data_IF_427240363315
#
_entry.id   IF_427240363315
#
_cell.length_a   1.000
_cell.length_b   1.000
_cell.length_c   1.000
_cell.angle_alpha   90.00
_cell.angle_beta   90.00
_cell.angle_gamma   90.00
#
_symmetry.space_group_name_H-M   'P 1'
#
loop_
_entity.id
_entity.type
_entity.pdbx_description
1 polymer ?
#
# COMPACT_ATOMS: atom_id res chain seq x y z
N UNK A 1 12.32 -20.79 5.00
CA UNK A 1 11.18 -21.69 5.35
C UNK A 1 11.09 -21.13 6.85
N UNK A 2 9.57 -20.85 7.32
CA UNK A 2 9.52 -20.17 8.56
C UNK A 2 10.06 -21.47 9.74
N UNK A 3 10.16 -20.80 10.75
CA UNK A 3 10.40 -21.77 11.57
C UNK A 3 9.96 -21.69 13.12
N UNK A 4 9.57 -20.82 13.24
CA UNK A 4 8.63 -20.00 14.23
C UNK A 4 7.67 -19.15 13.81
N UNK A 5 6.23 -19.16 14.87
CA UNK A 5 5.24 -18.34 14.11
C UNK A 5 5.01 -17.67 15.56
N UNK A 6 4.34 -16.49 15.66
CA UNK A 6 3.70 -15.78 16.67
C UNK A 6 2.40 -15.54 16.43
N UNK A 7 1.50 -15.52 16.89
CA UNK A 7 -0.09 -15.31 17.10
C UNK A 7 -0.75 -14.79 17.91
N UNK A 8 -1.87 -14.28 17.60
CA UNK A 8 -2.68 -14.10 18.65
C UNK A 8 -3.94 -15.23 18.59
N UNK A 9 -4.99 -15.20 19.81
CA UNK A 9 -5.89 -15.67 19.44
C UNK A 9 -6.88 -15.86 18.42
N UNK A 10 -6.99 -14.97 18.04
CA UNK A 10 -7.92 -14.44 17.15
C UNK A 10 -7.88 -15.28 15.71
N UNK A 11 -6.06 -15.46 15.43
CA UNK A 11 -5.84 -16.39 14.30
C UNK A 11 -5.89 -17.65 14.14
N UNK A 12 -5.71 -18.60 15.56
CA UNK A 12 -5.84 -19.51 15.64
C UNK A 12 -7.22 -20.60 14.83
N UNK A 13 -7.78 -20.15 13.90
CA UNK A 13 -8.76 -20.84 13.16
C UNK A 13 -8.22 -20.52 11.36
N UNK A 14 -7.61 -19.61 11.60
CA UNK A 14 -6.84 -19.46 10.04
C UNK A 14 -5.44 -20.48 10.35
N UNK A 15 -4.46 -20.84 11.43
CA UNK A 15 -3.71 -21.31 11.47
C UNK A 15 -4.29 -22.89 11.43
N UNK A 16 -4.56 -22.87 11.88
CA UNK A 16 -5.66 -24.82 11.89
C UNK A 16 -6.17 -25.07 10.62
N UNK A 17 -6.88 -24.22 9.40
CA UNK A 17 -7.00 -24.68 8.41
C UNK A 17 -5.49 -25.16 7.62
N UNK A 18 -4.75 -24.29 7.65
CA UNK A 18 -3.40 -24.47 6.99
C UNK A 18 -2.10 -24.89 7.58
N UNK A 19 -2.57 -25.23 8.69
CA UNK A 19 -1.66 -26.11 9.36
C UNK A 19 -0.88 -27.62 8.80
N UNK A 20 -1.13 -27.96 8.16
CA UNK A 20 -0.96 -29.15 7.03
C UNK A 20 0.31 -28.80 5.97
N UNK A 21 -0.19 -27.40 5.86
CA UNK A 21 1.09 -27.18 4.51
C UNK A 21 2.44 -25.80 5.34
N UNK A 22 2.39 -26.43 6.37
CA UNK A 22 3.36 -25.55 7.44
C UNK A 22 4.31 -26.12 7.87
N UNK A 23 5.17 -27.06 6.37
CA UNK A 23 5.99 -28.35 6.77
C UNK A 23 7.42 -28.05 7.33
N UNK A 24 7.80 -26.58 7.84
CA UNK A 24 8.74 -26.31 7.97
C UNK A 24 9.13 -25.19 9.48
N UNK A 25 7.79 -25.25 9.70
CA UNK A 25 7.18 -24.98 11.60
C UNK A 25 7.16 -26.05 12.38
N UNK A 26 7.70 -25.43 13.54
CA UNK A 26 8.45 -25.96 14.24
C UNK A 26 8.33 -25.93 15.47
N UNK A 27 7.38 -24.45 15.92
CA UNK A 27 6.85 -24.01 17.01
C UNK A 27 5.75 -22.60 16.94
N UNK A 28 4.66 -22.80 17.64
CA UNK A 28 4.10 -21.84 17.55
C UNK A 28 4.12 -20.88 18.71
N UNK A 29 3.94 -19.49 19.00
CA UNK A 29 3.93 -19.24 20.36
C UNK A 29 2.22 -17.97 20.04
N UNK A 30 1.66 -18.77 21.00
CA UNK A 30 0.45 -17.97 20.94
C UNK A 30 0.39 -17.11 22.29
N UNK A 31 0.05 -15.73 22.00
CA UNK A 31 -0.04 -14.36 22.63
C UNK A 31 -1.46 -14.80 23.72
N UNK A 32 -1.60 -13.69 24.72
CA UNK A 32 -2.88 -13.49 25.57
C UNK A 32 -2.47 -14.64 26.50
N UNK A 33 -4.00 -14.90 27.00
CA UNK A 33 -4.24 -16.04 28.33
C UNK A 33 -3.44 -16.97 28.22
N UNK A 34 -2.18 -18.02 28.77
CA UNK A 34 -1.67 -18.58 28.81
C UNK A 34 -2.52 -20.03 28.99
N UNK A 35 -3.47 -20.12 29.57
CA UNK A 35 -4.26 -21.54 30.15
C UNK A 35 -4.96 -21.94 29.33
N UNK A 36 -5.42 -20.97 27.60
CA UNK A 36 -6.22 -21.01 26.64
C UNK A 36 -5.04 -21.53 25.98
N UNK A 37 -4.10 -21.82 25.84
CA UNK A 37 -3.27 -22.05 24.49
C UNK A 37 -3.12 -23.56 24.49
N UNK A 38 -3.26 -24.36 23.45
CA UNK A 38 -3.65 -25.72 23.39
C UNK A 38 -1.73 -26.01 22.98
N UNK A 39 -1.91 -27.12 23.63
CA UNK A 39 -0.49 -27.95 23.49
C UNK A 39 -0.35 -28.15 22.07
N UNK A 40 -1.00 -28.24 20.97
CA UNK A 40 -0.67 -28.34 19.10
C UNK A 40 -1.48 -27.74 18.57
N UNK A 41 -1.34 -27.13 17.67
CA UNK A 41 -1.94 -26.92 16.27
C UNK A 41 -1.48 -27.73 15.33
N UNK A 42 -2.67 -28.78 14.95
CA UNK A 42 -1.99 -29.14 12.95
C UNK A 42 -0.79 -30.36 13.87
N UNK A 43 -0.93 -30.58 15.07
CA UNK A 43 0.46 -30.82 15.12
C UNK A 43 2.16 -30.52 15.25
N UNK A 44 1.65 -29.35 15.38
CA UNK A 44 3.06 -28.52 15.56
C UNK A 44 2.67 -27.32 17.08
N UNK A 45 4.00 -27.98 17.96
CA UNK A 45 3.79 -27.86 19.01
C UNK A 45 3.76 -26.59 19.46
N UNK A 46 3.00 -26.07 20.27
CA UNK A 46 2.40 -24.76 20.36
C UNK A 46 2.29 -24.14 22.15
N UNK A 47 3.36 -22.77 22.63
CA UNK A 47 3.79 -22.75 23.90
C UNK A 47 2.68 -21.06 24.15
N UNK A 48 2.63 -20.83 25.00
CA UNK A 48 1.99 -19.40 26.01
C UNK A 48 3.82 -18.29 25.44
N UNK A 49 3.22 -17.33 25.04
CA UNK A 49 4.03 -16.40 24.43
C UNK A 49 4.78 -15.62 26.02
N UNK A 50 4.41 -16.40 26.84
CA UNK A 50 4.92 -15.60 28.53
C UNK A 50 5.82 -16.87 28.35
N UNK A 51 6.52 -17.49 27.44
CA UNK A 51 7.64 -18.37 28.01
C UNK A 51 8.66 -17.85 27.81
N UNK A 52 9.18 -16.88 26.57
CA UNK A 52 9.98 -15.64 26.74
C UNK A 52 10.42 -15.11 28.03
N UNK A 53 9.27 -14.91 28.92
CA UNK A 53 9.92 -14.61 30.50
C UNK A 53 10.95 -15.05 31.14
N UNK A 54 10.90 -16.61 31.12
CA UNK A 54 12.13 -16.96 31.68
C UNK A 54 13.04 -17.05 30.84
N UNK A 55 13.51 -16.30 29.67
CA UNK A 55 14.76 -17.12 29.15
C UNK A 55 15.35 -15.43 29.26
N UNK A 56 16.92 -15.55 29.46
CA UNK A 56 17.72 -14.65 30.14
C UNK A 56 17.99 -13.46 29.07
N UNK A 57 17.98 -12.06 29.43
CA UNK A 57 17.72 -10.97 28.32
C UNK A 57 19.11 -10.49 28.24
N UNK A 58 19.85 -11.66 27.83
CA UNK A 58 21.49 -11.58 27.07
C UNK A 58 21.26 -11.72 25.37
N UNK A 59 21.89 -10.81 25.34
CA UNK A 59 22.55 -10.49 23.89
C UNK A 59 23.00 -12.10 23.10
N UNK A 60 22.19 -13.21 22.60
CA UNK A 60 22.72 -14.14 22.08
C UNK A 60 24.35 -14.02 20.81
N UNK A 61 24.54 -12.72 20.64
CA UNK A 61 25.86 -12.73 20.40
C UNK A 61 25.54 -13.30 18.81
N UNK A 62 24.20 -13.29 18.62
CA UNK A 62 24.13 -13.37 16.70
C UNK A 62 24.98 -12.91 15.75
N UNK A 63 26.12 -12.36 14.79
CA UNK A 63 26.63 -11.87 14.26
C UNK A 63 25.56 -11.59 12.66
N UNK A 64 25.35 -10.55 12.71
CA UNK A 64 24.30 -10.13 11.77
C UNK A 64 24.96 -8.77 10.66
N UNK A 65 24.93 -9.07 9.53
CA UNK A 65 25.46 -8.36 8.94
C UNK A 65 24.31 -7.20 7.61
N UNK A 66 24.81 -6.24 6.88
CA UNK A 66 23.98 -5.37 6.54
C UNK A 66 23.06 -6.20 5.39
N UNK A 67 24.11 -7.47 4.72
CA UNK A 67 23.50 -8.08 3.49
C UNK A 67 22.42 -9.22 3.98
N UNK A 68 22.36 -9.50 5.34
CA UNK A 68 21.44 -10.48 5.79
C UNK A 68 20.26 -10.26 5.65
N UNK A 69 18.89 -11.05 5.49
CA UNK A 69 17.72 -10.59 4.98
C UNK A 69 17.14 -10.35 6.31
N UNK A 70 16.81 -8.85 6.51
CA UNK A 70 15.98 -8.35 7.84
C UNK A 70 14.16 -9.03 7.99
N UNK A 71 14.12 -8.69 6.48
CA UNK A 71 12.12 -9.25 6.39
C UNK A 71 12.15 -9.38 5.53
N UNK A 72 10.97 -10.24 4.77
CA UNK A 72 10.37 -10.55 3.71
C UNK A 72 8.83 -10.33 4.05
N UNK A 73 8.00 -9.41 2.99
CA UNK A 73 7.28 -8.61 3.24
C UNK A 73 6.32 -8.96 1.98
N UNK A 74 5.22 -9.04 2.40
CA UNK A 74 3.93 -9.75 1.26
C UNK A 74 3.45 -8.65 0.56
N UNK A 75 3.23 -8.35 -0.60
CA UNK A 75 2.51 -7.60 -1.70
C UNK A 75 1.53 -7.64 -2.44
N UNK A 76 0.26 -7.43 -2.69
CA UNK A 76 -0.73 -7.86 -3.24
C UNK A 76 0.37 -8.11 -4.84
N UNK A 77 0.44 -9.54 -5.83
CA UNK A 77 0.97 -9.74 -6.42
C UNK A 77 0.20 -9.16 -7.77
N UNK A 78 0.96 -8.69 -8.90
CA UNK A 78 0.08 -8.31 -10.63
C UNK A 78 -0.23 -9.40 -10.89
N UNK A 79 -0.41 -11.39 -10.31
CA UNK A 79 -0.92 -12.14 -10.85
C UNK A 79 -1.88 -12.73 -9.41
N UNK A 80 -2.58 -12.28 -9.05
CA UNK A 80 -3.05 -12.57 -7.61
C UNK A 80 -2.41 -13.19 -6.36
N UNK A 81 -1.23 -13.88 -6.38
CA UNK A 81 -0.37 -14.09 -5.67
C UNK A 81 -0.01 -13.22 -4.78
N UNK A 82 0.62 -13.22 -3.81
CA UNK A 82 0.89 -12.19 -2.83
C UNK A 82 2.91 -12.41 -3.45
N UNK A 83 3.32 -11.57 -3.69
CA UNK A 83 5.19 -11.41 -3.69
C UNK A 83 5.99 -11.15 -2.54
N UNK A 84 6.41 -11.98 -2.02
CA UNK A 84 7.75 -12.06 -1.12
C UNK A 84 8.86 -10.79 -1.40
N UNK A 85 8.54 -9.57 -1.06
CA UNK A 85 9.56 -8.89 -1.31
C UNK A 85 10.64 -8.91 -0.06
N UNK A 86 11.75 -9.46 -0.10
CA UNK A 86 12.67 -9.22 0.90
C UNK A 86 13.51 -8.04 0.49
N UNK A 87 13.77 -7.72 1.68
CA UNK A 87 15.10 -6.56 2.10
C UNK A 87 15.72 -6.91 3.51
N UNK A 88 16.91 -6.14 3.55
CA UNK A 88 18.11 -6.71 4.52
C UNK A 88 18.35 -5.61 5.32
N UNK A 89 19.11 -6.07 6.41
CA UNK A 89 19.25 -4.45 7.64
C UNK A 89 20.25 -3.44 6.99
N UNK A 90 21.05 -3.75 5.92
CA UNK A 90 20.84 -2.21 4.93
C UNK A 90 20.08 -0.94 4.72
N UNK A 91 19.25 -1.86 4.13
CA UNK A 91 18.25 -1.33 3.64
C UNK A 91 17.59 -0.27 4.30
N UNK A 92 17.02 -0.92 5.65
CA UNK A 92 16.15 -0.55 7.00
C UNK A 92 17.28 0.58 7.37
N UNK A 93 18.43 0.19 7.18
CA UNK A 93 19.32 1.07 8.44
C UNK A 93 19.40 2.99 7.27
N UNK A 94 19.35 2.45 6.33
CA UNK A 94 19.49 3.27 5.32
C UNK A 94 18.46 4.48 5.24
N UNK A 95 16.94 3.77 5.23
CA UNK A 95 15.89 4.25 5.44
C UNK A 95 15.56 5.22 6.16
N UNK A 96 15.62 4.27 7.56
CA UNK A 96 15.31 4.43 9.34
C UNK A 96 16.24 5.94 9.10
N UNK A 97 17.59 6.27 8.98
CA UNK A 97 18.55 7.61 8.47
C UNK A 97 18.23 8.50 7.64
N UNK A 98 17.46 8.58 6.56
CA UNK A 98 17.12 8.97 5.64
C UNK A 98 15.50 10.03 6.36
N UNK A 99 14.74 9.00 6.69
CA UNK A 99 13.38 9.63 7.75
C UNK A 99 13.95 10.53 8.51
N UNK A 100 14.93 10.10 9.23
CA UNK A 100 15.06 10.90 10.84
C UNK A 100 15.91 12.21 10.62
N UNK A 101 17.01 12.29 9.52
CA UNK A 101 17.47 12.99 9.28
C UNK A 101 16.08 13.79 8.52
N UNK A 102 15.51 13.44 7.77
CA UNK A 102 14.40 14.39 6.95
C UNK A 102 13.51 14.76 7.83
N UNK A 103 12.52 14.40 8.83
CA UNK A 103 11.64 14.87 9.82
C UNK A 103 12.11 15.71 11.11
N UNK A 104 13.54 15.52 11.18
CA UNK A 104 14.31 15.64 12.40
C UNK A 104 13.53 15.34 13.95
N UNK A 105 13.68 13.74 13.90
CA UNK A 105 13.06 13.36 14.95
C UNK A 105 14.35 13.08 16.03
N UNK A 106 14.26 13.23 17.11
CA UNK A 106 14.62 13.19 18.40
C UNK A 106 14.53 12.50 19.60
N UNK A 107 15.65 11.98 20.64
CA UNK A 107 15.45 10.94 21.12
C UNK A 107 14.29 11.49 22.23
N UNK A 108 13.61 12.66 22.49
CA UNK A 108 12.80 12.90 23.11
C UNK A 108 11.13 13.19 22.98
N UNK A 109 11.17 11.94 21.26
CA UNK A 109 10.30 12.34 20.10
C UNK A 109 9.28 11.42 21.00
N UNK A 110 7.62 10.93 21.09
CA UNK A 110 6.88 9.86 20.87
C UNK A 110 5.99 9.61 19.76
N UNK A 111 6.79 8.56 18.65
CA UNK A 111 6.43 8.22 17.37
C UNK A 111 4.74 7.24 17.66
N UNK A 112 3.65 7.75 16.98
CA UNK A 112 2.76 7.19 17.01
C UNK A 112 2.25 6.55 15.40
N UNK A 113 2.00 4.91 15.80
CA UNK A 113 1.24 4.52 14.95
C UNK A 113 -0.61 4.03 14.70
N UNK A 114 -0.92 4.31 14.21
CA UNK A 114 -2.36 3.36 14.17
C UNK A 114 -2.79 2.40 12.97
N UNK A 115 -1.58 2.43 12.10
CA UNK A 115 -1.12 1.26 11.29
C UNK A 115 -1.13 -0.41 11.65
N UNK A 116 -0.56 -0.97 10.63
CA UNK A 116 -0.22 -2.14 11.04
C UNK A 116 1.32 -2.28 11.01
N UNK A 117 1.61 -3.37 11.95
CA UNK A 117 2.97 -3.55 11.59
C UNK A 117 3.55 -4.70 10.86
N UNK A 118 2.39 -5.43 9.99
CA UNK A 118 2.90 -5.57 8.35
C UNK A 118 2.78 -5.37 7.70
N UNK A 119 3.04 -4.05 7.90
CA UNK A 119 3.60 -2.65 6.39
C UNK A 119 4.59 -1.95 6.92
N UNK A 120 5.14 -1.74 5.84
CA UNK A 120 6.91 -1.05 6.02
C UNK A 120 6.16 0.40 7.13
N UNK A 121 5.44 1.03 6.76
CA UNK A 121 5.26 2.56 7.41
C UNK A 121 4.76 2.21 8.28
N UNK A 122 4.30 1.56 9.35
CA UNK A 122 4.77 1.13 10.76
C UNK A 122 5.87 0.59 10.90
N UNK A 123 6.59 0.08 10.49
CA UNK A 123 7.60 -0.73 10.96
C UNK A 123 8.76 -0.04 10.69
N UNK A 124 9.04 0.83 9.42
CA UNK A 124 10.37 1.83 9.66
C UNK A 124 9.97 2.95 9.76
N UNK A 125 9.25 4.08 9.68
CA UNK A 125 8.21 5.28 10.16
C UNK A 125 8.28 5.52 11.66
N UNK A 126 7.77 4.40 12.48
CA UNK A 126 7.19 4.04 13.85
C UNK A 126 8.53 3.21 14.46
N UNK A 127 8.44 2.11 14.42
CA UNK A 127 9.35 0.98 14.94
C UNK A 127 10.41 1.57 14.95
N UNK A 128 11.39 1.13 13.51
CA UNK A 128 12.64 1.04 13.86
C UNK A 128 13.37 2.56 13.82
N UNK A 129 12.28 3.76 13.60
CA UNK A 129 12.93 5.46 13.47
C UNK A 129 12.80 5.55 15.10
N UNK A 130 12.12 4.80 15.81
CA UNK A 130 12.10 4.97 17.44
C UNK A 130 13.12 4.40 17.84
N UNK A 131 13.99 3.42 17.84
CA UNK A 131 14.83 2.60 17.93
C UNK A 131 16.08 2.92 17.42
N UNK A 132 16.25 3.94 16.50
CA UNK A 132 16.99 4.63 15.78
C UNK A 132 17.37 5.71 16.43
N UNK A 133 16.67 6.32 16.92
CA UNK A 133 16.35 7.65 17.50
C UNK A 133 16.46 7.88 18.63
N UNK A 134 16.04 6.54 19.21
CA UNK A 134 16.07 6.14 21.07
C UNK A 134 15.04 7.06 21.48
N UNK A 135 14.25 7.33 20.57
CA UNK A 135 12.32 7.88 20.79
C UNK A 135 11.71 6.82 21.07
N UNK A 136 10.39 6.96 21.66
CA UNK A 136 9.40 5.96 21.50
C UNK A 136 8.66 6.32 21.12
N UNK A 137 8.03 4.76 20.93
CA UNK A 137 7.10 4.00 19.83
C UNK A 137 6.15 3.54 20.63
N UNK A 138 4.87 4.37 19.97
CA UNK A 138 3.44 3.59 20.34
C UNK A 138 2.65 3.37 19.49
N UNK A 139 1.71 2.48 19.73
CA UNK A 139 1.20 1.81 18.64
C UNK A 139 -0.34 1.63 19.33
N UNK A 140 -1.31 1.41 18.25
CA UNK A 140 -2.75 1.28 18.55
C UNK A 140 -2.63 0.28 17.75
N UNK A 141 -3.86 -0.98 18.55
CA UNK A 141 -4.39 -1.66 17.92
C UNK A 141 -5.14 -1.94 16.30
N UNK A 142 -5.83 -0.63 16.15
CA UNK A 142 -6.53 -0.30 15.22
C UNK A 142 -6.82 1.34 15.07
N UNK A 143 -7.24 1.67 13.83
CA UNK A 143 -7.59 2.99 13.61
C UNK A 143 -8.81 3.54 14.51
N UNK A 144 -9.03 4.68 14.51
CA UNK A 144 -10.11 5.49 15.18
C UNK A 144 -10.99 6.49 15.04
N UNK A 145 -11.53 7.21 13.85
CA UNK A 145 -11.30 8.80 13.82
C UNK A 145 -11.69 9.69 14.85
N UNK A 146 -12.74 9.12 15.77
CA UNK A 146 -13.46 9.58 17.01
C UNK A 146 -12.08 9.39 18.47
N UNK A 147 -11.08 8.71 18.19
CA UNK A 147 -10.02 8.39 19.36
C UNK A 147 -8.65 8.86 19.43
N UNK A 148 -8.45 9.27 17.68
CA UNK A 148 -7.20 9.33 17.23
C UNK A 148 -6.34 10.34 17.79
N UNK A 149 -6.88 11.90 17.85
CA UNK A 149 -6.14 13.05 18.46
C UNK A 149 -6.45 12.81 20.29
N UNK A 150 -7.44 12.07 20.59
CA UNK A 150 -7.20 11.89 22.11
C UNK A 150 -6.38 10.96 22.50
N UNK A 151 -6.05 10.27 21.73
CA UNK A 151 -4.48 9.28 21.70
C UNK A 151 -3.59 9.51 21.71
N UNK A 152 -3.27 10.30 20.25
CA UNK A 152 -1.94 11.77 20.18
C UNK A 152 -1.97 12.21 21.68
N UNK A 153 -2.92 12.81 22.25
CA UNK A 153 -2.34 13.57 23.21
C UNK A 153 -2.04 13.08 24.76
N UNK A 154 -3.04 12.04 24.28
CA UNK A 154 -2.62 11.24 26.12
C UNK A 154 -1.46 10.47 26.18
N UNK A 155 -0.55 9.98 25.12
CA UNK A 155 0.68 9.45 24.98
C UNK A 155 1.72 10.93 24.09
N UNK A 156 1.42 11.69 24.38
CA UNK A 156 2.39 13.16 23.91
C UNK A 156 2.85 12.84 22.37
N UNK A 157 2.16 12.14 21.17
CA UNK A 157 3.07 12.49 20.24
C UNK A 157 3.19 13.73 19.67
N UNK A 158 4.24 13.28 19.05
CA UNK A 158 5.18 13.77 18.71
C UNK A 158 5.15 14.26 16.74
N UNK A 159 5.27 12.68 16.28
CA UNK A 159 5.13 12.57 15.15
C UNK A 159 3.99 11.19 14.91
N UNK A 160 3.71 11.03 13.85
CA UNK A 160 2.27 10.56 13.84
C UNK A 160 2.62 9.95 12.16
N UNK A 161 2.44 8.71 12.07
CA UNK A 161 2.32 8.12 10.34
C UNK A 161 0.88 7.81 10.23
N UNK A 162 0.66 8.00 8.72
CA UNK A 162 -1.09 8.12 8.65
C UNK A 162 -1.09 7.48 6.93
N UNK A 163 -1.91 7.07 6.40
CA UNK A 163 -2.24 6.92 5.11
C UNK A 163 -3.24 8.00 4.62
N UNK A 164 -3.62 8.25 3.56
CA UNK A 164 -4.55 9.59 3.24
C UNK A 164 -6.34 9.46 3.48
N UNK A 165 -6.24 7.66 3.05
CA UNK A 165 -7.68 7.70 3.80
C UNK A 165 -7.52 7.27 5.41
N UNK A 166 -6.97 7.66 6.49
CA UNK A 166 -7.03 8.19 7.72
C UNK A 166 -6.88 9.91 7.73
N UNK A 167 -6.22 10.31 6.98
CA UNK A 167 -6.42 11.90 6.61
C UNK A 167 -7.69 12.12 6.39
N UNK A 168 -8.81 11.43 5.53
CA UNK A 168 -10.05 11.86 5.09
C UNK A 168 -11.15 11.65 6.02
N UNK A 169 -10.71 10.27 6.64
CA UNK A 169 -11.68 10.04 8.02
C UNK A 169 -11.49 10.73 9.20
N UNK A 170 -10.47 11.61 9.49
CA UNK A 170 -10.12 12.36 10.37
C UNK A 170 -10.84 13.65 9.95
N UNK A 171 -11.11 14.00 8.55
CA UNK A 171 -11.22 15.11 8.35
C UNK A 171 -12.82 15.24 8.69
N UNK A 172 -13.26 13.81 7.66
CA UNK A 172 -14.87 13.99 7.79
C UNK A 172 -15.72 13.96 9.42
N UNK A 173 -14.53 13.67 10.18
CA UNK A 173 -14.95 13.45 11.65
C UNK A 173 -15.46 15.14 12.25
N UNK A 174 -16.68 15.01 13.10
CA UNK A 174 -16.52 16.44 13.52
C UNK A 174 -15.87 16.98 14.37
N UNK A 175 -15.80 18.20 14.03
CA UNK A 175 -14.78 18.88 15.04
C UNK A 175 -14.95 18.87 16.59
N UNK A 176 -13.78 18.49 17.60
CA UNK A 176 -13.69 18.42 18.68
C UNK A 176 -12.52 19.11 19.24
N UNK A 177 -12.78 19.36 20.67
CA UNK A 177 -11.70 20.07 20.91
C UNK A 177 -10.46 19.09 21.22
N UNK A 178 -10.12 18.12 20.84
CA UNK A 178 -9.24 17.52 20.86
C UNK A 178 -8.04 17.66 19.68
N UNK A 179 -9.06 17.86 18.18
CA UNK A 179 -8.34 18.82 17.08
C UNK A 179 -7.14 19.31 17.32
N UNK A 180 -7.08 20.18 18.40
CA UNK A 180 -5.66 20.78 18.71
C UNK A 180 -4.96 20.64 20.03
N UNK A 181 -5.26 19.97 21.08
CA UNK A 181 -5.27 19.65 22.52
C UNK A 181 -4.28 18.59 22.62
N UNK A 182 -3.39 18.60 21.11
CA UNK A 182 -2.10 16.99 21.33
C UNK A 182 -0.83 18.03 20.81
N UNK A 183 0.62 17.18 20.95
CA UNK A 183 1.64 17.74 20.96
C UNK A 183 2.11 16.98 19.45
N UNK A 184 1.52 16.31 18.70
CA UNK A 184 1.61 16.28 17.05
C UNK A 184 2.18 17.73 16.29
N UNK A 185 3.49 17.47 15.82
CA UNK A 185 4.08 18.48 14.90
C UNK A 185 3.75 18.23 13.33
N UNK A 186 3.92 16.95 13.17
CA UNK A 186 4.73 16.51 11.84
C UNK A 186 3.45 15.10 11.93
N UNK A 187 2.83 14.89 10.47
CA UNK A 187 2.52 13.35 10.09
C UNK A 187 2.62 13.56 9.01
N UNK A 188 3.46 12.16 8.67
CA UNK A 188 3.81 11.37 7.70
C UNK A 188 2.78 11.20 6.80
N UNK A 189 2.02 11.73 5.70
CA UNK A 189 0.61 11.14 5.04
C UNK A 189 0.80 11.20 3.42
N UNK A 190 1.23 9.81 3.17
CA UNK A 190 0.99 9.46 1.69
C UNK A 190 0.21 8.91 1.27
N UNK A 191 -1.06 8.99 0.30
CA UNK A 191 -0.94 10.36 -0.33
C UNK A 191 -1.55 11.57 0.74
N UNK A 192 -0.87 12.67 0.73
CA UNK A 192 -1.55 14.18 1.45
C UNK A 192 -2.81 14.16 1.09
N UNK A 193 -3.50 14.42 2.07
CA UNK A 193 -4.85 15.05 2.38
C UNK A 193 -5.10 16.11 0.70
N UNK A 194 -6.46 16.28 -0.21
CA UNK A 194 -6.36 17.33 -1.06
C UNK A 194 -6.78 18.63 -0.33
N UNK A 195 -7.52 18.71 0.27
CA UNK A 195 -7.17 20.05 1.36
C UNK A 195 -6.42 20.21 2.32
N UNK A 196 -4.79 19.92 1.51
CA UNK A 196 -4.09 20.11 2.71
C UNK A 196 -3.78 21.51 3.79
N UNK A 197 -4.08 22.14 3.20
CA UNK A 197 -3.79 23.40 3.64
C UNK A 197 -4.96 23.70 4.83
N UNK A 198 -6.60 23.32 4.44
CA UNK A 198 -7.38 23.35 5.64
C UNK A 198 -7.35 22.93 6.75
N UNK A 199 -6.23 21.02 6.24
CA UNK A 199 -6.64 20.20 7.31
C UNK A 199 -5.29 20.42 8.13
N UNK A 200 -4.32 20.91 7.71
CA UNK A 200 -2.90 21.61 8.64
C UNK A 200 -3.23 22.87 9.42
N UNK A 201 -4.36 23.72 9.17
CA UNK A 201 -4.97 24.93 10.09
C UNK A 201 -5.48 24.11 10.97
N UNK A 202 -6.65 23.16 10.49
CA UNK A 202 -7.80 22.61 11.37
C UNK A 202 -6.91 21.71 12.78
N UNK A 203 -6.34 20.97 12.29
CA UNK A 203 -5.08 20.50 13.12
C UNK A 203 -3.83 20.52 13.99
N UNK A 204 -3.32 21.93 13.21
CA UNK A 204 -2.15 22.44 13.93
C UNK A 204 -1.00 21.41 13.78
N UNK A 205 -1.12 20.76 12.41
CA UNK A 205 -0.17 19.67 12.45
C UNK A 205 0.89 20.15 10.79
N UNK A 206 1.80 20.18 10.79
CA UNK A 206 2.38 19.59 9.31
C UNK A 206 2.34 18.59 8.31
N UNK A 207 1.82 18.43 7.70
CA UNK A 207 1.56 16.70 6.66
C UNK A 207 2.59 16.94 5.57
N UNK A 208 3.59 15.75 5.65
CA UNK A 208 4.58 15.68 4.70
C UNK A 208 4.18 14.39 3.38
N UNK A 209 4.50 14.90 2.63
CA UNK A 209 3.95 13.54 1.51
C UNK A 209 5.19 13.52 0.99
N UNK A 210 5.63 12.12 0.63
CA UNK A 210 6.46 11.29 -0.08
C UNK A 210 6.06 10.04 -1.21
N UNK A 211 7.26 9.45 -2.19
CA UNK A 211 6.53 8.27 -2.66
C UNK A 211 8.30 7.54 -2.41
N UNK A 212 7.10 6.28 -2.36
CA UNK A 212 8.26 4.97 -2.22
C UNK A 212 6.90 3.07 -2.51
N UNK A 213 7.85 2.91 -1.80
CA UNK A 213 7.34 1.34 -2.66
C UNK A 213 8.10 0.39 -1.38
N UNK A 214 7.59 -1.17 -1.29
CA UNK A 214 7.85 -1.86 -0.59
C UNK A 214 9.36 -2.32 -1.35
N UNK A 215 9.52 -2.59 -2.34
CA UNK A 215 10.74 -2.55 -3.41
C UNK A 215 11.75 -2.02 -3.04
N UNK A 216 11.29 -0.62 -3.43
CA UNK A 216 12.43 0.72 -3.34
C UNK A 216 12.73 1.48 -2.32
N UNK A 217 12.01 1.36 -1.48
CA UNK A 217 11.84 2.20 0.02
C UNK A 217 11.39 3.33 -0.24
N UNK A 218 11.65 4.45 -0.03
CA UNK A 218 11.40 5.93 -0.11
C UNK A 218 12.45 6.19 -0.89
N UNK A 219 11.64 7.35 -2.25
CA UNK A 219 12.13 7.39 -3.44
C UNK A 219 12.17 8.64 -3.97
N UNK A 220 11.33 9.46 -3.54
CA UNK A 220 10.83 10.99 -3.80
C UNK A 220 10.52 11.33 -2.40
N UNK A 221 10.94 12.67 -2.23
CA UNK A 221 11.06 12.94 -0.44
C UNK A 221 10.24 14.89 -0.94
N UNK A 222 9.39 15.05 0.37
CA UNK A 222 9.16 16.69 -0.17
C UNK A 222 9.53 17.01 1.43
N UNK A 223 10.55 18.04 1.28
CA UNK A 223 10.85 18.56 2.12
C UNK A 223 9.91 19.23 2.95
N UNK A 224 9.98 19.37 4.50
CA UNK A 224 9.22 20.00 5.51
C UNK A 224 8.35 20.90 4.94
N UNK A 225 9.35 22.12 4.85
CA UNK A 225 9.42 23.53 4.13
C UNK A 225 8.78 23.98 2.57
N UNK A 226 8.14 22.47 2.35
CA UNK A 226 7.87 22.63 1.03
C UNK A 226 6.19 22.01 1.04
N UNK A 227 5.69 23.44 0.78
CA UNK A 227 4.07 23.20 0.76
C UNK A 227 3.35 23.40 -0.59
N UNK A 228 4.26 23.12 -1.37
CA UNK A 228 3.28 22.80 -2.90
C UNK A 228 2.55 21.65 -3.10
N UNK A 229 1.29 21.96 -3.57
CA UNK A 229 0.24 21.01 -3.37
C UNK A 229 0.12 19.66 -4.45
N UNK A 230 0.07 18.75 -4.02
CA UNK A 230 -0.14 17.35 -4.71
C UNK A 230 1.10 17.00 -5.80
N UNK A 231 2.41 18.21 -4.82
CA UNK A 231 4.12 17.38 -5.24
C UNK A 231 3.92 15.95 -4.44
N UNK A 232 5.21 15.52 -4.71
CA UNK A 232 6.08 14.34 -3.81
C UNK A 232 7.46 14.64 -3.91
N UNK A 233 7.51 15.81 -4.10
CA UNK A 233 8.57 16.35 -3.61
C UNK A 233 10.00 15.87 -4.89
N UNK A 234 11.09 15.48 -4.36
CA UNK A 234 12.45 15.27 -5.06
C UNK A 234 12.97 13.98 -5.28
N UNK A 235 13.82 13.59 -6.11
CA UNK A 235 14.40 12.82 -6.19
C UNK A 235 15.00 12.43 -4.32
N UNK A 236 15.05 11.53 -4.20
CA UNK A 236 16.11 11.56 -2.76
C UNK A 236 17.75 11.27 -3.37
N UNK A 237 18.63 11.19 -2.25
CA UNK A 237 19.89 11.01 -3.04
C UNK A 237 19.83 9.54 -2.55
N UNK A 238 21.05 8.99 -3.41
CA UNK A 238 20.95 7.39 -3.64
C UNK A 238 20.07 7.09 -4.76
N UNK A 239 19.64 7.52 -5.51
CA UNK A 239 18.42 7.84 -6.94
C UNK A 239 18.58 8.37 -7.67
N UNK A 240 18.47 7.40 -9.01
CA UNK A 240 18.77 8.56 -10.53
C UNK A 240 17.05 7.73 -10.71
N UNK A 241 15.88 8.63 -10.99
CA UNK A 241 14.51 8.72 -11.14
C UNK A 241 14.14 9.25 -12.22
N UNK A 242 14.03 8.66 -13.35
CA UNK A 242 13.36 9.49 -14.74
C UNK A 242 11.98 8.96 -15.27
N UNK A 243 11.29 9.65 -15.91
CA UNK A 243 9.86 9.24 -16.16
C UNK A 243 9.92 8.45 -17.57
N UNK A 244 9.21 8.02 -18.16
CA UNK A 244 9.49 7.33 -19.54
C UNK A 244 8.20 7.10 -20.39
N UNK A 245 8.14 7.32 -21.71
CA UNK A 245 6.96 7.23 -22.39
C UNK A 245 5.94 6.19 -22.01
N UNK A 246 4.81 6.23 -21.49
CA UNK A 246 3.71 5.10 -21.55
C UNK A 246 4.24 4.25 -22.85
N UNK A 247 3.91 4.27 -23.89
CA UNK A 247 3.90 3.76 -25.42
C UNK A 247 5.21 3.26 -25.81
N UNK A 248 6.30 4.39 -25.21
CA UNK A 248 7.70 3.84 -26.11
C UNK A 248 8.09 3.85 -24.54
N UNK A 249 8.80 3.29 -24.11
CA UNK A 249 9.42 2.70 -22.62
C UNK A 249 10.76 3.35 -22.96
N UNK A 250 11.64 2.98 -23.81
CA UNK A 250 12.66 3.73 -24.55
C UNK A 250 12.92 5.23 -24.48
N UNK A 251 11.95 5.77 -24.30
CA UNK A 251 11.90 7.26 -24.56
C UNK A 251 11.98 7.68 -23.05
N UNK A 252 13.05 8.47 -22.55
CA UNK A 252 13.39 9.46 -21.48
C UNK A 252 12.32 10.82 -21.95
N UNK A 253 11.39 11.06 -21.29
CA UNK A 253 10.70 12.54 -21.20
C UNK A 253 11.28 13.56 -20.60
N UNK A 254 11.02 14.14 -21.29
CA UNK A 254 11.51 16.00 -20.71
C UNK A 254 11.06 16.78 -19.76
N UNK A 255 11.24 17.47 -18.88
CA UNK A 255 9.98 18.36 -18.13
C UNK A 255 9.91 19.60 -19.10
N UNK A 256 8.77 19.79 -19.20
CA UNK A 256 8.15 21.10 -19.73
C UNK A 256 6.77 21.95 -19.70
N UNK A 257 6.37 21.10 -18.69
CA UNK A 257 5.00 21.51 -17.76
C UNK A 257 5.41 22.32 -16.55
N UNK A 258 4.54 23.50 -16.84
CA UNK A 258 4.44 24.50 -15.50
C UNK A 258 3.82 24.20 -14.53
N UNK A 259 3.57 23.22 -12.94
CA UNK A 259 2.49 23.49 -12.00
C UNK A 259 2.35 24.62 -11.36
N UNK A 260 2.84 26.17 -11.76
CA UNK A 260 2.28 27.50 -11.06
C UNK A 260 1.28 27.70 -12.03
N UNK A 261 1.66 27.65 -13.44
CA UNK A 261 0.55 28.37 -14.35
C UNK A 261 -0.75 27.44 -14.80
N UNK A 262 -0.08 25.68 -14.51
CA UNK A 262 -1.33 24.74 -14.71
C UNK A 262 -1.34 24.15 -13.98
N UNK A 263 -2.39 23.82 -12.83
CA UNK A 263 -2.30 22.77 -11.58
C UNK A 263 -2.18 21.11 -12.26
N UNK A 264 -3.07 21.05 -13.52
CA UNK A 264 -3.23 20.04 -13.69
C UNK A 264 -1.97 19.25 -15.05
N UNK A 265 -1.08 18.27 -14.73
CA UNK A 265 -0.64 18.08 -15.96
C UNK A 265 -1.29 17.34 -17.04
N UNK A 266 -0.68 18.11 -18.24
CA UNK A 266 -1.34 17.61 -19.64
C UNK A 266 -0.75 15.71 -20.00
N UNK A 267 -1.19 15.48 -20.74
CA UNK A 267 -1.17 13.83 -21.19
C UNK A 267 0.31 13.42 -21.55
N UNK A 268 0.84 14.60 -22.21
CA UNK A 268 2.07 14.25 -22.97
C UNK A 268 3.15 14.45 -21.78
N UNK A 269 2.80 15.19 -20.36
CA UNK A 269 3.59 15.58 -19.44
C UNK A 269 3.48 14.07 -18.41
N UNK A 270 2.79 13.09 -18.58
CA UNK A 270 2.68 11.95 -18.31
C UNK A 270 3.75 11.12 -18.30
N UNK A 271 4.42 10.11 -17.96
CA UNK A 271 5.55 9.51 -17.97
C UNK A 271 5.10 8.26 -16.25
N UNK A 272 5.80 6.91 -17.05
CA UNK A 272 5.74 5.91 -15.94
C UNK A 272 7.07 6.29 -15.20
N UNK A 273 7.16 5.92 -14.14
CA UNK A 273 8.40 6.17 -13.20
C UNK A 273 9.09 5.32 -13.36
N UNK A 274 10.73 5.53 -13.72
CA UNK A 274 11.53 4.63 -13.31
C UNK A 274 12.02 5.25 -12.36
N UNK A 275 13.29 3.86 -11.75
CA UNK A 275 14.23 4.23 -10.72
C UNK A 275 15.32 3.07 -10.86
N UNK A 276 16.12 4.34 -10.65
CA UNK A 276 17.72 3.01 -10.90
C UNK A 276 18.31 3.47 -9.30
N UNK A 277 18.77 2.47 -9.00
CA UNK A 277 19.53 2.46 -6.90
C UNK A 277 20.85 2.59 -7.31
N UNK A 278 21.32 4.27 -7.23
CA UNK A 278 23.08 4.21 -6.81
C UNK A 278 24.00 3.65 -5.66
N UNK A 279 23.00 3.36 -4.77
CA UNK A 279 23.31 3.08 -3.40
C UNK A 279 23.23 1.81 -3.24
N UNK A 280 24.26 0.55 -2.59
CA UNK A 280 24.12 -0.62 -2.44
C UNK A 280 22.59 -0.86 -1.18
N UNK A 281 22.03 -1.47 -0.99
CA UNK A 281 20.49 -1.80 -0.02
C UNK A 281 19.28 -0.73 0.23
N UNK A 282 19.64 0.11 -1.19
CA UNK A 282 18.47 1.32 -1.58
C UNK A 282 16.83 0.18 -1.82
N UNK A 283 17.60 -0.70 -2.32
CA UNK A 283 16.32 -1.78 -3.27
C UNK A 283 15.88 -3.37 -2.55
N UNK A 284 15.21 -3.47 -2.54
CA UNK A 284 14.41 -5.29 -2.56
C UNK A 284 16.41 -5.79 -2.96
N UNK A 285 16.30 -6.90 -2.40
CA UNK A 285 17.52 -8.15 -2.58
C UNK A 285 16.53 -8.82 -3.48
N UNK A 286 15.38 -9.28 -3.43
CA UNK A 286 14.85 -10.50 -4.80
C UNK A 286 12.97 -10.81 -3.93
N UNK A 287 12.18 -10.74 -5.09
CA UNK A 287 11.53 -11.73 -4.70
C UNK A 287 11.30 -13.01 -4.33
N UNK A 288 11.05 -13.25 -3.05
CA UNK A 288 11.43 -14.54 -1.70
C UNK A 288 11.20 -15.62 -2.90
N UNK A 289 12.06 -16.50 -2.98
CA UNK A 289 11.84 -17.49 -3.81
C UNK A 289 10.99 -17.34 -5.51
N UNK A 290 11.38 -16.28 -6.16
CA UNK A 290 10.76 -15.72 -7.25
C UNK A 290 12.22 -15.40 -7.97
N UNK A 291 12.99 -16.48 -8.61
CA UNK A 291 14.17 -15.70 -9.38
C UNK A 291 13.73 -15.13 -10.41
N UNK A 292 12.90 -15.78 -11.18
CA UNK A 292 12.21 -14.97 -12.82
C UNK A 292 12.16 -13.44 -12.34
N UNK A 293 10.75 -13.44 -11.16
CA UNK A 293 10.76 -11.97 -11.07
C UNK A 293 11.67 -11.31 -10.34
N UNK A 294 12.61 -11.56 -9.99
CA UNK A 294 13.95 -10.89 -9.41
C UNK A 294 14.71 -10.15 -10.68
N UNK A 295 15.11 -11.12 -11.48
CA UNK A 295 15.32 -10.67 -12.84
C UNK A 295 14.32 -9.71 -13.62
N UNK A 296 13.67 -9.98 -13.94
CA UNK A 296 12.22 -9.00 -14.85
C UNK A 296 12.02 -7.91 -13.79
N UNK A 297 12.62 -7.57 -12.66
CA UNK A 297 12.06 -6.29 -11.19
C UNK A 297 12.64 -5.25 -11.95
N UNK A 298 14.18 -5.03 -12.60
CA UNK A 298 15.36 -4.27 -13.49
C UNK A 298 14.93 -4.67 -15.11
N UNK A 299 15.14 -3.22 -16.19
CA UNK A 299 15.45 -3.83 -16.99
C UNK A 299 17.12 -3.86 -17.11
N UNK A 300 18.03 -3.81 -18.91
CA UNK A 300 19.23 -4.01 -18.88
C UNK A 300 20.28 -2.44 -18.63
N UNK A 301 19.38 -1.90 -18.30
CA UNK A 301 20.43 -0.36 -17.14
C UNK A 301 20.44 -0.60 -16.06
N UNK A 302 19.74 -1.39 -15.44
CA UNK A 302 19.15 -1.66 -13.73
C UNK A 302 18.30 -0.72 -13.06
N UNK A 303 17.20 -0.38 -14.37
CA UNK A 303 16.23 0.36 -13.56
C UNK A 303 14.85 -0.05 -13.11
N UNK A 304 14.69 0.39 -12.34
CA UNK A 304 13.05 -0.82 -11.62
C UNK A 304 11.71 -0.06 -12.14
N UNK A 305 10.93 -0.45 -12.95
CA UNK A 305 9.44 0.21 -13.65
C UNK A 305 9.03 -0.22 -12.24
N UNK A 306 8.40 1.35 -11.83
CA UNK A 306 7.35 1.23 -10.77
C UNK A 306 6.07 0.97 -10.91
N UNK A 307 5.40 1.03 -12.23
CA UNK A 307 3.92 0.77 -12.84
C UNK A 307 3.17 1.91 -12.56
N UNK A 308 3.93 2.91 -11.86
CA UNK A 308 3.01 4.47 -11.18
C UNK A 308 3.75 5.59 -12.21
N UNK A 309 2.55 5.90 -12.96
CA UNK A 309 2.30 7.30 -13.89
C UNK A 309 2.48 8.79 -12.81
N UNK A 310 3.40 9.71 -13.33
CA UNK A 310 4.22 10.66 -12.97
C UNK A 310 4.27 12.06 -13.78
N UNK A 311 4.27 13.23 -13.15
CA UNK A 311 4.42 14.05 -14.24
C UNK A 311 5.95 14.67 -13.31
N UNK A 312 7.08 15.54 -14.14
CA UNK A 312 7.51 15.93 -13.29
C UNK A 312 7.40 17.71 -14.02
N UNK A 313 7.71 18.49 -13.39
CA UNK A 313 7.27 20.15 -13.12
C UNK A 313 8.68 20.38 -13.96
N UNK A 314 8.73 21.75 -14.26
CA UNK A 314 10.10 22.60 -14.75
C UNK A 314 10.35 22.99 -13.42
N UNK A 315 10.09 22.74 -12.45
CA UNK A 315 10.16 23.30 -10.95
C UNK A 315 10.72 22.19 -10.36
N UNK A 316 11.19 21.09 -11.06
CA UNK A 316 11.97 19.61 -10.69
C UNK A 316 11.13 18.66 -10.09
N UNK A 317 10.08 19.33 -9.52
CA UNK A 317 9.31 18.24 -8.63
C UNK A 317 8.55 17.07 -9.40
N UNK A 318 8.10 15.81 -8.55
CA UNK A 318 7.81 14.80 -9.07
C UNK A 318 5.77 15.23 -8.64
N UNK A 319 4.97 14.54 -9.62
CA UNK A 319 3.19 15.18 -9.18
C UNK A 319 2.94 13.67 -9.63
N UNK A 320 2.87 12.75 -8.16
CA UNK A 320 2.03 11.60 -8.59
C UNK A 320 0.59 11.84 -9.49
N UNK A 321 0.35 11.09 -10.52
CA UNK A 321 -1.20 11.26 -11.08
C UNK A 321 -1.87 9.92 -11.07
N UNK A 322 -1.30 8.85 -11.08
CA UNK A 322 -2.27 7.52 -10.62
C UNK A 322 -1.30 6.44 -10.99
N UNK A 323 -1.65 5.41 -11.06
CA UNK A 323 -1.41 3.63 -11.66
C UNK A 323 -1.64 3.74 -12.90
N UNK A 324 -0.58 3.12 -13.92
CA UNK A 324 -0.58 2.58 -14.99
C UNK A 324 -1.17 1.40 -15.11
N UNK A 325 -1.15 0.29 -14.37
CA UNK A 325 -1.71 -0.89 -14.60
C UNK A 325 -2.58 -1.57 -13.21
N UNK A 326 -2.62 -0.54 -12.37
CA UNK A 326 -3.50 -1.03 -10.93
C UNK A 326 -4.20 -0.31 -10.38
N UNK A 327 -5.26 -0.70 -10.01
CA UNK A 327 -6.51 -0.14 -9.29
C UNK A 327 -6.39 0.12 -7.51
N UNK A 328 -6.46 1.57 -7.11
CA UNK A 328 -6.58 1.39 -6.01
C UNK A 328 -7.83 1.60 -5.19
N UNK A 329 -7.65 0.45 -4.66
CA UNK A 329 -9.48 0.84 -3.86
C UNK A 329 -9.18 0.44 -2.40
N UNK A 330 -9.67 1.12 -1.47
CA UNK A 330 -10.05 1.45 -0.26
C UNK A 330 -8.87 0.89 0.72
N UNK A 331 -7.82 1.81 0.00
CA UNK A 331 -5.78 1.69 0.45
C UNK A 331 -5.56 0.35 -0.11
N UNK A 332 -6.14 -0.14 -0.38
CA UNK A 332 -5.08 -1.48 -1.19
C UNK A 332 -4.89 -1.57 -2.64
N UNK A 333 -3.74 -2.07 -3.13
CA UNK A 333 -3.34 -2.26 -4.57
C UNK A 333 -3.73 -3.22 -4.83
N UNK A 334 -4.92 -3.08 -6.66
CA UNK A 334 -5.67 -4.07 -7.08
C UNK A 334 -4.87 -4.35 -8.29
N UNK A 335 -4.77 -5.48 -8.87
CA UNK A 335 -4.40 -5.85 -10.06
C UNK A 335 -5.07 -5.78 -11.02
N UNK A 336 -5.65 -5.39 -12.10
CA UNK A 336 -6.87 -5.30 -12.72
C UNK A 336 -6.76 -6.58 -13.65
N UNK A 337 -5.52 -6.97 -13.53
CA UNK A 337 -5.45 -8.45 -14.64
C UNK A 337 -6.23 -9.52 -13.68
N UNK A 338 -5.96 -9.39 -12.14
CA UNK A 338 -6.00 -10.48 -11.46
C UNK A 338 -7.87 -10.36 -10.59
N UNK A 339 -8.24 -9.40 -11.18
CA UNK A 339 -9.73 -9.49 -11.27
C UNK A 339 -10.38 -10.07 -12.84
N UNK A 340 -10.12 -9.74 -13.66
CA UNK A 340 -10.44 -10.11 -15.05
C UNK A 340 -10.39 -11.41 -15.13
N UNK A 341 -8.87 -12.36 -14.59
CA UNK A 341 -8.85 -13.68 -14.64
C UNK A 341 -10.07 -14.53 -13.72
N UNK A 342 -10.06 -13.87 -12.98
CA UNK A 342 -10.83 -14.51 -11.62
C UNK A 342 -12.19 -14.33 -12.31
N UNK A 343 -12.79 -13.06 -12.56
CA UNK A 343 -14.01 -13.36 -12.79
C UNK A 343 -14.36 -14.14 -14.20
N UNK A 344 -13.48 -14.12 -15.36
CA UNK A 344 -13.45 -15.55 -16.16
C UNK A 344 -13.90 -16.64 -15.65
N UNK A 345 -13.79 -16.70 -14.44
CA UNK A 345 -13.63 -18.19 -14.29
C UNK A 345 -15.15 -18.74 -13.66
N UNK A 346 -16.22 -17.33 -13.44
CA UNK A 346 -17.41 -17.39 -13.26
C UNK A 346 -18.32 -18.13 -15.05
N UNK A 347 -18.96 -18.97 -14.89
CA UNK A 347 -19.47 -19.55 -15.83
C UNK A 347 -19.93 -18.95 -17.05
N UNK A 348 -20.72 -18.03 -16.31
CA UNK A 348 -21.79 -16.96 -17.24
C UNK A 348 -20.39 -15.85 -18.44
N UNK A 349 -19.22 -15.71 -17.76
CA UNK A 349 -18.61 -14.75 -18.58
C UNK A 349 -17.22 -15.19 -19.52
N UNK A 350 -17.43 -14.73 -20.73
CA UNK A 350 -16.32 -15.00 -21.81
C UNK A 350 -15.47 -13.93 -21.63
N UNK A 351 -15.34 -12.96 -21.48
CA UNK A 351 -14.29 -11.86 -21.24
C UNK A 351 -14.60 -10.74 -20.42
N UNK A 352 -13.56 -10.42 -19.65
CA UNK A 352 -13.49 -9.02 -18.68
C UNK A 352 -12.48 -8.30 -19.11
N UNK A 353 -12.96 -7.04 -18.43
CA UNK A 353 -12.12 -6.24 -18.42
C UNK A 353 -12.13 -5.25 -17.46
N UNK A 354 -11.04 -5.07 -16.62
CA UNK A 354 -11.23 -4.15 -15.50
C UNK A 354 -10.40 -3.33 -15.65
N UNK A 355 -11.19 -2.20 -14.85
CA UNK A 355 -10.75 -0.65 -14.72
C UNK A 355 -10.79 0.09 -13.86
N UNK A 356 -10.16 0.70 -13.68
CA UNK A 356 -10.06 2.05 -12.20
C UNK A 356 -10.93 3.70 -12.81
N UNK A 357 -11.81 3.20 -11.88
CA UNK A 357 -12.72 4.54 -12.29
C UNK A 357 -12.35 5.86 -10.69
N UNK A 358 -12.21 6.58 -11.47
CA UNK A 358 -12.07 8.10 -10.31
C UNK A 358 -13.13 8.62 -10.25
N UNK A 359 -14.10 8.68 -8.90
CA UNK A 359 -15.33 9.46 -8.45
C UNK A 359 -14.45 10.56 -7.86
N UNK A 360 -15.65 11.42 -8.11
CA UNK A 360 -15.51 12.97 -7.54
C UNK A 360 -15.53 12.83 -5.99
N UNK A 361 -14.35 13.52 -5.39
CA UNK A 361 -14.34 13.61 -4.07
C UNK A 361 -14.07 12.26 -3.45
N UNK A 362 -13.28 11.29 -4.23
CA UNK A 362 -12.70 9.95 -3.30
C UNK A 362 -11.22 10.10 -4.32
N UNK A 363 -10.54 9.63 -2.95
CA UNK A 363 -8.76 9.51 -2.68
C UNK A 363 -8.57 7.99 -3.91
N UNK A 364 -9.13 7.24 -3.72
CA UNK A 364 -9.14 6.00 -4.14
C UNK A 364 -10.19 5.46 -5.48
N UNK A 365 -9.71 4.65 -6.55
CA UNK A 365 -10.42 4.41 -7.36
C UNK A 365 -11.58 3.31 -6.87
N UNK A 366 -12.15 3.28 -7.79
CA UNK A 366 -13.10 2.43 -7.27
C UNK A 366 -13.51 1.23 -8.72
N UNK A 367 -13.86 -0.19 -8.75
CA UNK A 367 -13.07 -1.42 -10.37
C UNK A 367 -14.53 -1.10 -10.62
N UNK A 368 -14.47 -0.64 -12.01
CA UNK A 368 -15.20 -0.87 -13.25
C UNK A 368 -15.00 -2.14 -14.13
N UNK A 369 -15.72 -3.48 -13.62
CA UNK A 369 -15.03 -4.40 -14.87
C UNK A 369 -16.46 -4.80 -15.66
N UNK A 370 -15.99 -4.80 -16.78
CA UNK A 370 -17.13 -4.86 -18.39
C UNK A 370 -16.73 -6.15 -18.39
N UNK A 371 -17.60 -6.81 -19.06
CA UNK A 371 -17.88 -7.68 -19.43
C UNK A 371 -18.09 -8.34 -20.38
N UNK A 372 -18.20 -9.72 -21.42
CA UNK A 372 -18.74 -10.36 -22.11
C UNK A 372 -19.55 -11.68 -21.86
N UNK A 373 -20.34 -12.12 -22.31
CA UNK A 373 -21.03 -13.38 -21.84
C UNK A 373 -21.19 -14.54 -22.83
N UNK A 374 -20.84 -15.61 -22.31
CA UNK A 374 -21.07 -16.90 -23.29
C UNK A 374 -22.61 -16.68 -24.26
N UNK A 375 -22.46 -17.71 -25.34
CA UNK A 375 -23.66 -17.50 -25.87
C UNK A 375 -25.07 -18.10 -24.95
N UNK A 376 -25.76 -17.45 -24.97
CA UNK A 376 -26.90 -17.93 -24.32
C UNK A 376 -26.95 -17.94 -22.54
N UNK A 377 -25.98 -17.63 -22.64
CA UNK A 377 -25.80 -17.41 -20.32
C UNK A 377 -26.47 -16.37 -20.29
N UNK A 378 -27.17 -16.15 -18.90
CA UNK A 378 -27.46 -14.57 -18.13
C UNK A 378 -26.87 -14.60 -17.41
N UNK A 379 -26.71 -13.22 -16.40
CA UNK A 379 -25.91 -12.92 -15.69
C UNK A 379 -26.46 -11.95 -14.88
N UNK A 380 -26.49 -12.37 -13.48
CA UNK A 380 -26.91 -11.57 -12.18
C UNK A 380 -25.64 -10.82 -11.76
N UNK A 381 -25.62 -9.55 -11.60
CA UNK A 381 -24.43 -8.49 -11.04
C UNK A 381 -24.19 -8.88 -9.21
N UNK A 382 -25.62 -9.53 -8.81
CA UNK A 382 -25.76 -9.59 -7.30
C UNK A 382 -24.89 -11.01 -7.10
N UNK A 383 -25.14 -11.62 -7.33
CA UNK A 383 -25.16 -13.11 -7.62
C UNK A 383 -23.11 -13.46 -7.91
N UNK A 384 -22.86 -12.98 -8.64
CA UNK A 384 -21.44 -12.60 -9.01
C UNK A 384 -20.76 -12.12 -8.19
N UNK A 385 -21.29 -10.81 -7.61
CA UNK A 385 -20.13 -10.18 -7.01
C UNK A 385 -20.25 -10.57 -4.88
N UNK A 386 -21.38 -11.69 -5.03
CA UNK A 386 -21.31 -12.48 -4.21
C UNK A 386 -20.45 -13.79 -4.29
N UNK A 387 -20.37 -14.14 -5.07
CA UNK A 387 -19.55 -15.42 -5.37
C UNK A 387 -17.96 -14.66 -5.53
N UNK A 388 -17.83 -14.20 -5.87
CA UNK A 388 -16.26 -13.35 -6.20
C UNK A 388 -15.91 -12.68 -4.41
N UNK A 389 -16.70 -12.19 -3.43
CA UNK A 389 -16.61 -11.90 -2.66
C UNK A 389 -16.00 -12.99 -1.40
N UNK A 390 -16.81 -14.19 -2.15
CA UNK A 390 -16.18 -15.40 -1.05
C UNK A 390 -15.43 -16.04 -1.03
N UNK A 391 -14.93 -15.31 -2.28
CA UNK A 391 -13.30 -16.42 -2.88
C UNK A 391 -12.29 -15.61 -3.24
N UNK A 392 -12.46 -13.79 -2.98
CA UNK A 392 -11.33 -12.79 -3.33
C UNK A 392 -11.09 -11.91 -2.22
N UNK A 393 -10.34 -10.87 -1.84
CA UNK A 393 -10.17 -9.68 -1.05
C UNK A 393 -11.47 -8.72 -1.83
N UNK A 394 -11.99 -8.59 -0.57
CA UNK A 394 -13.15 -7.38 -1.16
C UNK A 394 -12.66 -6.47 -2.07
N UNK A 395 -11.44 -5.93 -1.53
CA UNK A 395 -11.17 -4.57 -2.19
C UNK A 395 -11.29 -5.06 -4.02
N UNK A 396 -11.15 -5.76 -4.39
CA UNK A 396 -11.03 -7.38 -5.79
C UNK A 396 -12.55 -6.66 -6.13
N UNK A 397 -13.58 -7.24 -5.52
CA UNK A 397 -14.82 -6.84 -5.81
C UNK A 397 -15.50 -5.94 -6.37
N UNK A 398 -15.88 -5.96 -7.69
CA UNK A 398 -16.18 -4.59 -8.40
C UNK A 398 -17.73 -3.66 -8.02
N UNK A 399 -16.94 -2.94 -7.88
CA UNK A 399 -18.47 -1.76 -7.53
C UNK A 399 -19.27 -1.43 -8.76
N UNK A 400 -18.75 -1.22 -10.04
CA UNK A 400 -19.35 -1.30 -10.88
C UNK A 400 -19.60 -2.84 -12.28
N UNK A 401 -20.40 -2.52 -12.52
CA UNK A 401 -19.78 -4.12 -13.56
C UNK A 401 -21.30 -3.38 -14.89
N UNK A 402 -20.79 -3.55 -16.07
CA UNK A 402 -21.16 -3.38 -17.25
C UNK A 402 -20.97 -4.56 -18.09
N UNK A 403 -22.52 -5.00 -19.30
CA UNK A 403 -21.99 -5.97 -20.00
C UNK A 403 -22.22 -5.37 -21.24
N UNK A 404 -21.46 -5.96 -22.28
CA UNK A 404 -21.34 -5.77 -23.26
C UNK A 404 -21.97 -6.97 -24.05
N UNK A 405 -23.12 -6.91 -25.13
CA UNK A 405 -23.64 -7.79 -25.71
C UNK A 405 -23.05 -8.13 -26.93
N UNK A 406 -22.47 -7.11 -27.76
CA UNK A 406 -21.94 -6.66 -28.80
C UNK A 406 -20.09 -6.96 -28.94
N UNK A 407 -20.17 -7.19 -28.02
CA UNK A 407 -18.39 -7.11 -27.84
C UNK A 407 -18.01 -5.34 -27.23
N UNK A 408 -16.56 -5.51 -26.46
CA UNK A 408 -16.20 -4.54 -26.74
C UNK A 408 -16.03 -3.38 -27.64
N UNK A 409 -15.80 -2.42 -27.34
CA UNK A 409 -15.44 -1.05 -28.67
C UNK A 409 -13.93 -1.52 -28.93
N UNK A 410 -13.58 -1.49 -29.91
CA UNK A 410 -12.68 -1.52 -30.26
C UNK A 410 -12.41 -0.43 -31.19
N UNK A 411 -10.55 -0.36 -31.37
CA UNK A 411 -10.22 0.52 -32.53
C UNK A 411 -9.95 -0.36 -33.88
N UNK A 412 -9.48 0.14 -35.02
CA UNK A 412 -9.53 -0.31 -36.38
C UNK A 412 -8.33 -1.25 -36.35
N UNK A 413 -7.55 -1.25 -35.18
CA UNK A 413 -6.30 -2.74 -35.26
C UNK A 413 -6.96 -3.46 -33.84
N UNK A 414 -8.01 -3.40 -33.41
CA UNK A 414 -8.78 -4.67 -32.67
C UNK A 414 -7.92 -4.15 -31.24
N UNK A 415 -7.69 -3.32 -31.02
CA UNK A 415 -7.43 -3.09 -29.45
C UNK A 415 -8.62 -2.27 -28.79
N UNK A 416 -8.71 -2.91 -27.12
CA UNK A 416 -10.22 -2.25 -26.85
C UNK A 416 -9.79 -0.69 -26.56
N UNK A 417 -10.81 -0.01 -26.65
CA UNK A 417 -10.94 1.50 -26.69
C UNK A 417 -11.30 1.91 -24.73
N UNK A 418 -10.41 1.83 -23.97
CA UNK A 418 -9.76 1.21 -22.85
C UNK A 418 -10.92 2.95 -22.06
N UNK A 419 -10.79 4.39 -22.85
CA UNK A 419 -11.29 5.49 -22.61
C UNK A 419 -12.91 5.29 -22.81
N UNK A 420 -13.60 4.80 -23.47
CA UNK A 420 -14.90 4.22 -23.68
C UNK A 420 -15.38 3.60 -22.52
N UNK A 421 -14.62 2.21 -22.25
CA UNK A 421 -15.04 1.40 -21.44
C UNK A 421 -14.88 1.93 -19.79
N UNK A 422 -14.53 3.11 -19.52
CA UNK A 422 -14.34 3.94 -18.29
C UNK A 422 -15.44 4.39 -17.93
N UNK A 423 -16.28 4.73 -18.96
CA UNK A 423 -17.52 5.58 -18.82
C UNK A 423 -18.88 4.69 -18.12
N UNK A 424 -19.33 5.69 -16.80
CA UNK A 424 -20.33 5.24 -16.10
C UNK A 424 -21.35 5.67 -17.15
N UNK A 425 -21.99 4.33 -17.86
CA UNK A 425 -23.27 4.79 -18.55
C UNK A 425 -24.86 4.05 -18.15
N UNK A 426 -26.06 4.81 -18.54
CA UNK A 426 -27.17 3.94 -17.60
C UNK A 426 -27.14 2.67 -17.69
N UNK A 427 -26.67 2.14 -18.71
CA UNK A 427 -26.31 0.51 -18.25
C UNK A 427 -25.13 -0.51 -17.83
N UNK A 428 -24.48 1.00 -16.85
CA UNK A 428 -23.63 0.33 -15.61
C UNK A 428 -24.73 0.19 -14.48
N UNK A 429 -24.36 -1.62 -14.00
CA UNK A 429 -24.90 -1.44 -12.70
C UNK A 429 -23.98 -1.08 -11.62
N UNK A 430 -24.53 -0.33 -10.74
CA UNK A 430 -23.86 0.49 -9.11
C UNK A 430 -23.92 -0.50 -8.13
N UNK A 431 -23.33 -1.44 -7.33
CA UNK A 431 -23.42 -2.02 -6.23
C UNK A 431 -23.37 -0.92 -5.09
N UNK A 432 -23.30 0.18 -5.02
CA UNK A 432 -23.79 0.85 -4.04
C UNK A 432 -24.94 1.26 -4.06
N UNK A 433 -25.71 0.97 -4.80
CA UNK A 433 -27.28 1.22 -4.90
C UNK A 433 -27.95 0.16 -4.72
N UNK A 434 -27.26 -0.85 -4.36
CA UNK A 434 -28.23 -1.81 -4.22
C UNK A 434 -28.29 -2.46 -2.32
N UNK A 435 -27.56 -1.51 -2.01
CA UNK A 435 -27.02 -1.90 -0.18
C UNK A 435 -26.23 -2.85 0.04
N UNK A 436 -25.68 -3.73 -1.09
CA UNK A 436 -24.77 -4.52 -1.00
C UNK A 436 -23.44 -4.51 -0.05
N UNK A 437 -22.91 -4.59 0.75
CA UNK A 437 -22.05 -4.32 1.60
C UNK A 437 -21.24 -5.95 1.86
N UNK A 438 -19.84 -5.87 1.86
CA UNK A 438 -18.91 -6.70 2.08
C UNK A 438 -17.91 -6.45 3.13
N UNK A 439 -18.34 -7.07 4.11
CA UNK A 439 -16.39 -6.79 5.14
C UNK A 439 -15.74 -7.64 4.72
N UNK A 440 -14.76 -7.54 5.31
CA UNK A 440 -13.59 -7.80 5.09
C UNK A 440 -13.40 -8.91 5.77
N UNK A 441 -13.20 -10.65 5.47
CA UNK A 441 -13.30 -12.02 6.62
C UNK A 441 -12.56 -11.32 7.60
N UNK A 442 -12.51 -11.59 8.97
CA UNK A 442 -12.31 -11.25 9.88
C UNK A 442 -11.27 -12.63 10.37
#
# INVERSE_FOLDING_TARGET
EMVVLVIDPGSLPFIEEIAKDLKGLKVIFMTGDAAKVPAEIGGIKTLPFSVFDKFPVKNPGVKVTTHDMERCMFTSGTTGMPKGVARDHGGVVLTVRAYLQQQGVRSDDVLMSVLSLGHANAQVMCLFSAMGSGATAVFFPRFSASSFWKWAAGCGANCVNMLGAVAEYLWAAEPSDWDRKHKVRIMLGSPAPRNLQEFQERFGVRVIDGYGSTEMGMVLWKDPEDHRPGSSGFSMEGYHVELRDPQDQSRVMRPFWDPYENPTPPDEAKGLLYIKPLVPHTTLNEYFKDERRTREAFDDDGFFNSDDLFARGIDGRYYFVGRFSRIRVSGENVDPIAVQDFAMQYPAIQEAVAVGIRLPNVSDDEIKLNITLKPGEKFDPIEFSKWMAERVMVAMVPRFIEVYEDGFPVTATQKIKVAEIKEITDKTWDRAKTGLKFSARK
#
